data_IF_277868374137
#
_entry.id   IF_277868374137
#
_cell.length_a   1.000
_cell.length_b   1.000
_cell.length_c   1.000
_cell.angle_alpha   90.00
_cell.angle_beta   90.00
_cell.angle_gamma   90.00
#
_symmetry.space_group_name_H-M   'P 1'
#
loop_
_entity.id
_entity.type
_entity.pdbx_description
1 polymer ?
#
# COMPACT_ATOMS: atom_id res chain seq x y z
N UNK A 1 8.02 17.15 1.26
CA UNK A 1 7.63 16.68 2.94
C UNK A 1 8.02 15.35 2.63
N UNK A 2 8.73 14.73 3.57
CA UNK A 2 9.35 13.34 3.98
C UNK A 2 8.83 12.16 4.28
N UNK A 3 7.60 11.91 3.46
CA UNK A 3 6.90 10.43 3.48
C UNK A 3 7.89 9.04 2.86
N UNK A 4 9.07 9.41 4.16
CA UNK A 4 10.10 8.51 3.63
C UNK A 4 9.90 6.63 4.17
N UNK A 5 8.98 6.38 4.11
CA UNK A 5 8.35 4.97 4.56
C UNK A 5 10.00 4.24 4.19
N UNK A 6 10.57 3.40 5.14
CA UNK A 6 11.84 2.80 4.65
C UNK A 6 11.46 1.35 4.15
N UNK A 7 11.87 1.33 3.04
CA UNK A 7 11.12 -0.56 1.94
C UNK A 7 11.31 -1.37 2.93
N UNK A 8 12.80 -1.70 3.47
CA UNK A 8 12.78 -2.61 4.48
C UNK A 8 11.80 -2.63 5.25
N UNK A 9 11.08 -1.70 5.95
CA UNK A 9 9.61 -1.83 6.68
C UNK A 9 8.79 -2.34 5.72
N UNK A 10 8.78 -1.99 4.58
CA UNK A 10 7.25 -2.46 3.74
C UNK A 10 7.37 -4.06 3.51
N UNK A 11 8.70 -4.34 3.32
CA UNK A 11 9.30 -5.65 3.43
C UNK A 11 8.71 -6.52 4.76
N UNK A 12 9.06 -5.96 5.60
CA UNK A 12 9.46 -6.49 6.82
C UNK A 12 7.28 -7.17 6.89
N UNK A 13 6.68 -6.01 6.96
CA UNK A 13 5.18 -6.01 6.87
C UNK A 13 5.03 -7.21 6.03
N UNK A 14 5.36 -7.14 4.57
CA UNK A 14 5.02 -8.28 3.91
C UNK A 14 5.31 -9.61 3.88
N UNK A 15 6.75 -9.47 4.65
CA UNK A 15 7.03 -10.93 5.04
C UNK A 15 5.70 -11.28 6.28
N UNK A 16 5.38 -10.60 7.35
CA UNK A 16 4.47 -10.52 8.18
C UNK A 16 2.90 -10.87 7.89
N UNK A 17 2.32 -9.83 6.65
CA UNK A 17 1.17 -10.45 6.07
C UNK A 17 1.16 -12.08 5.31
N UNK A 18 2.43 -12.26 4.68
CA UNK A 18 3.01 -13.58 4.04
C UNK A 18 2.76 -14.59 5.10
N UNK A 19 3.11 -14.13 6.71
CA UNK A 19 3.30 -15.21 7.66
C UNK A 19 2.12 -16.06 8.49
N UNK A 20 1.72 -14.42 8.47
CA UNK A 20 0.41 -14.43 9.55
C UNK A 20 -0.99 -14.43 8.95
N UNK A 21 -0.99 -14.29 7.86
CA UNK A 21 -2.05 -14.04 7.14
C UNK A 21 -2.67 -15.33 6.19
N UNK A 22 -3.48 -14.86 5.66
CA UNK A 22 -4.31 -16.28 5.22
C UNK A 22 -3.97 -15.93 3.80
N UNK A 23 -3.45 -17.36 3.57
CA UNK A 23 -2.66 -17.49 1.80
C UNK A 23 -4.02 -18.04 1.18
N UNK A 24 -4.17 -17.14 -0.12
CA UNK A 24 -4.85 -17.63 -1.42
C UNK A 24 -4.02 -18.63 -2.26
N UNK A 25 -4.70 -18.75 -3.52
CA UNK A 25 -3.72 -19.76 -4.64
C UNK A 25 -2.97 -18.73 -5.33
N UNK A 26 -2.82 -17.07 -5.11
CA UNK A 26 -1.99 -16.20 -5.51
C UNK A 26 -2.23 -15.12 -4.82
N UNK A 27 -2.74 -15.04 -3.60
CA UNK A 27 -2.26 -13.50 -2.83
C UNK A 27 -2.22 -14.15 -1.32
N UNK A 28 -2.20 -13.10 -0.69
CA UNK A 28 -2.02 -13.60 0.70
C UNK A 28 -2.77 -12.27 1.45
N UNK A 29 -3.83 -12.17 2.63
CA UNK A 29 -4.65 -11.74 3.39
C UNK A 29 -4.63 -11.37 4.53
N UNK A 30 -3.85 -10.84 5.36
CA UNK A 30 -4.12 -10.12 6.70
C UNK A 30 -4.92 -9.07 7.39
N UNK A 31 -6.07 -9.11 7.93
CA UNK A 31 -7.34 -8.48 7.91
C UNK A 31 -8.05 -6.95 7.41
N UNK A 32 -7.35 -6.00 6.96
CA UNK A 32 -7.45 -5.29 5.35
C UNK A 32 -6.88 -5.22 4.33
N UNK A 33 -5.32 -5.25 4.85
CA UNK A 33 -4.57 -5.68 3.62
C UNK A 33 -4.03 -6.77 2.94
N UNK A 34 -3.89 -6.97 1.47
CA UNK A 34 -4.09 -8.12 0.44
C UNK A 34 -3.21 -7.76 0.21
N UNK A 35 -1.60 -8.67 0.13
CA UNK A 35 -0.52 -8.68 -0.82
C UNK A 35 -0.59 -9.70 -1.68
N UNK A 36 0.22 -9.74 -3.05
CA UNK A 36 0.06 -10.32 -4.45
C UNK A 36 1.76 -10.46 -4.12
N UNK A 37 2.25 -11.32 -4.86
CA UNK A 37 3.95 -11.44 -5.75
C UNK A 37 3.42 -10.92 -6.95
N UNK A 38 3.94 -10.95 -7.57
CA UNK A 38 4.41 -11.15 -9.09
C UNK A 38 4.72 -12.23 -9.17
N UNK A 39 4.43 -12.51 -10.79
CA UNK A 39 4.81 -14.46 -11.10
C UNK A 39 6.47 -14.46 -11.13
N UNK A 40 6.78 -12.98 -11.35
CA UNK A 40 8.08 -13.22 -11.79
C UNK A 40 8.99 -13.34 -10.60
N UNK A 41 8.64 -12.86 -9.25
CA UNK A 41 8.93 -12.75 -7.77
C UNK A 41 9.74 -11.44 -7.48
N UNK A 42 9.55 -10.07 -8.52
CA UNK A 42 10.80 -8.74 -8.31
C UNK A 42 9.75 -8.08 -7.81
N UNK A 43 8.41 -7.81 -7.65
CA UNK A 43 7.53 -6.89 -7.50
C UNK A 43 6.72 -7.38 -6.66
N UNK A 44 6.39 -7.12 -5.14
CA UNK A 44 5.24 -7.06 -4.20
C UNK A 44 4.41 -5.78 -4.25
N UNK A 45 3.12 -6.38 -4.17
CA UNK A 45 1.93 -5.55 -3.84
C UNK A 45 1.49 -5.43 -2.73
N UNK A 46 1.02 -4.35 -2.18
CA UNK A 46 0.30 -4.13 -1.05
C UNK A 46 -0.91 -3.54 -1.21
N UNK A 47 -2.35 -3.99 -1.02
CA UNK A 47 -3.66 -3.17 -1.23
C UNK A 47 -4.44 -3.01 -0.04
N UNK A 48 -4.85 -2.40 0.04
CA UNK A 48 -6.36 -1.83 0.76
C UNK A 48 -7.32 -1.39 0.23
N UNK A 49 -8.14 -1.08 0.75
CA UNK A 49 -9.50 -0.65 0.19
C UNK A 49 -9.55 0.56 -0.80
N UNK A 50 -8.64 1.42 -0.45
CA UNK A 50 -8.59 2.32 -1.58
C UNK A 50 -7.20 2.79 -1.73
N UNK A 51 -6.14 2.38 -0.90
CA UNK A 51 -4.94 2.45 -1.71
C UNK A 51 -3.85 1.25 -1.97
N UNK A 52 -2.95 1.08 -3.09
CA UNK A 52 -2.55 0.06 -3.21
C UNK A 52 -0.98 0.37 -3.29
N UNK A 53 0.19 -0.13 -3.30
CA UNK A 53 1.20 -0.13 -2.83
C UNK A 53 2.09 -0.97 -3.84
N UNK A 54 2.77 -0.73 -4.38
CA UNK A 54 3.73 -1.62 -5.11
C UNK A 54 5.07 -1.33 -4.46
N UNK A 55 6.00 -2.34 -4.62
CA UNK A 55 7.24 -2.48 -3.73
C UNK A 55 7.96 -3.19 -4.97
N UNK A 56 9.18 -2.47 -5.67
CA UNK A 56 9.93 -3.19 -6.35
C UNK A 56 11.34 -3.14 -6.13
N UNK A 57 12.18 -4.08 -6.70
CA UNK A 57 13.22 -4.66 -5.70
C UNK A 57 14.55 -3.61 -6.21
N UNK A 58 14.50 -2.14 -6.75
CA UNK A 58 15.50 -1.31 -6.66
C UNK A 58 15.24 -0.19 -5.56
N UNK A 59 14.51 -0.90 -4.65
CA UNK A 59 13.78 -0.32 -3.09
C UNK A 59 12.97 1.05 -3.69
N UNK A 60 12.38 1.17 -4.91
CA UNK A 60 11.31 2.19 -4.83
C UNK A 60 9.97 1.29 -4.95
N UNK A 61 9.74 2.17 -4.36
CA UNK A 61 7.71 1.80 -4.04
C UNK A 61 7.15 3.23 -4.78
N UNK A 62 5.97 2.77 -5.43
CA UNK A 62 5.02 3.81 -5.66
C UNK A 62 3.54 3.66 -5.16
N UNK A 63 2.64 4.30 -4.81
CA UNK A 63 1.57 4.81 -4.55
C UNK A 63 0.62 4.94 -5.36
N UNK A 64 -0.43 3.80 -5.40
CA UNK A 64 -1.79 4.54 -5.99
C UNK A 64 -2.73 4.29 -5.72
N UNK A 65 -3.59 5.66 -5.71
CA UNK A 65 -4.99 5.86 -5.00
C UNK A 65 -6.36 5.59 -6.26
N UNK A 66 -7.01 5.07 -5.69
CA UNK A 66 -8.38 5.62 -6.61
C UNK A 66 -8.48 6.40 -7.26
N UNK A 67 -8.20 7.58 -6.74
CA UNK A 67 -8.84 8.80 -7.28
C UNK A 67 -7.49 9.34 -8.30
N UNK A 68 -6.77 8.45 -9.59
CA UNK A 68 -5.46 9.18 -10.00
C UNK A 68 -5.73 10.20 -10.57
N UNK A 69 -6.81 10.32 -11.02
CA UNK A 69 -7.88 11.22 -12.27
C UNK A 69 -8.65 12.40 -11.60
N UNK A 70 -7.92 13.45 -11.42
CA UNK A 70 -8.47 14.60 -10.61
C UNK A 70 -10.33 15.03 -11.63
N UNK A 71 -9.93 14.39 -12.98
CA UNK A 71 -10.96 14.99 -14.24
C UNK A 71 -12.50 14.11 -13.56
N UNK A 72 -12.13 12.94 -12.94
CA UNK A 72 -13.47 12.26 -12.57
C UNK A 72 -13.69 12.38 -11.87
N UNK A 73 -13.06 13.70 -10.33
CA UNK A 73 -13.96 13.52 -9.44
C UNK A 73 -14.70 15.46 -9.55
N UNK A 74 -16.14 15.77 -9.94
CA UNK A 74 -16.84 16.45 -11.13
C UNK A 74 -17.20 18.18 -9.34
N UNK A 75 -16.69 17.35 -8.22
CA UNK A 75 -17.00 18.43 -7.08
C UNK A 75 -15.56 19.10 -6.11
N UNK A 76 -14.59 18.51 -6.62
CA UNK A 76 -13.27 18.48 -5.78
C UNK A 76 -12.26 19.40 -6.31
N UNK A 77 -12.07 20.49 -5.98
CA UNK A 77 -11.31 21.41 -6.52
C UNK A 77 -9.43 20.52 -6.50
N UNK A 78 -8.63 20.81 -7.18
CA UNK A 78 -7.19 20.24 -7.34
C UNK A 78 -6.25 20.12 -6.13
N UNK A 79 -6.45 20.65 -5.07
CA UNK A 79 -6.00 21.00 -3.69
C UNK A 79 -7.01 20.00 -2.77
N UNK A 80 -7.93 20.27 -2.67
CA UNK A 80 -8.92 19.21 -2.25
C UNK A 80 -8.64 17.84 -2.60
N UNK A 81 -8.37 17.28 -3.85
CA UNK A 81 -8.03 16.11 -4.50
C UNK A 81 -6.73 15.52 -4.20
N UNK A 82 -5.55 16.71 -3.84
CA UNK A 82 -4.22 16.16 -4.18
C UNK A 82 -4.26 16.24 -2.17
N UNK A 83 -5.04 16.74 -1.34
CA UNK A 83 -5.25 15.94 0.66
C UNK A 83 -5.38 14.83 0.45
N UNK A 84 -7.06 14.83 -0.45
CA UNK A 84 -7.70 13.57 0.05
C UNK A 84 -6.86 12.25 -0.06
N UNK A 85 -5.89 12.47 -1.45
CA UNK A 85 -5.06 11.28 -2.15
C UNK A 85 -3.91 11.29 -0.72
N UNK A 86 -3.43 12.36 -1.01
CA UNK A 86 -2.24 12.49 0.83
C UNK A 86 -2.94 11.46 2.07
N UNK A 87 -3.60 12.10 2.17
CA UNK A 87 -4.61 11.58 3.40
C UNK A 87 -4.96 9.92 3.81
N UNK A 88 -5.74 9.28 2.55
CA UNK A 88 -5.73 8.32 2.24
C UNK A 88 -4.09 7.41 2.35
N UNK A 89 -2.79 7.91 1.93
CA UNK A 89 -1.88 7.01 2.05
C UNK A 89 -1.37 7.06 3.19
N UNK A 90 -1.20 8.18 3.57
CA UNK A 90 -1.21 8.26 5.20
C UNK A 90 -1.92 7.29 6.24
N UNK A 91 -3.47 7.36 6.36
CA UNK A 91 -3.67 5.95 7.09
C UNK A 91 -3.24 4.79 6.31
N UNK A 92 -3.29 4.69 5.31
CA UNK A 92 -2.05 3.22 4.70
C UNK A 92 -1.40 2.98 5.07
N UNK A 93 -0.17 3.80 5.46
CA UNK A 93 1.22 3.77 5.89
C UNK A 93 0.58 3.49 7.38
N UNK A 94 -0.02 4.33 8.17
CA UNK A 94 -0.17 3.97 9.65
C UNK A 94 -0.85 2.79 10.02
N UNK A 95 -1.72 2.01 8.96
CA UNK A 95 -1.92 0.40 9.01
C UNK A 95 -1.07 -0.25 8.94
N UNK A 96 -0.04 -0.06 7.75
CA UNK A 96 1.20 -0.81 7.37
C UNK A 96 1.69 -1.06 9.08
N UNK A 97 2.12 0.09 9.33
CA UNK A 97 2.81 0.20 10.74
C UNK A 97 2.44 -0.20 11.96
N UNK A 98 1.09 -0.28 12.14
CA UNK A 98 0.19 -0.63 13.17
C UNK A 98 0.46 -2.23 12.83
N UNK A 99 0.36 -2.88 11.95
CA UNK A 99 0.60 -4.49 11.69
C UNK A 99 2.21 -4.78 11.91
N UNK A 100 3.01 -4.33 11.48
CA UNK A 100 4.44 -4.27 11.96
C UNK A 100 4.87 -4.38 13.35
N UNK A 101 3.93 -3.35 13.96
CA UNK A 101 4.32 -3.12 15.98
C UNK A 101 3.87 -4.43 16.57
N UNK A 102 2.51 -5.18 15.50
CA UNK A 102 1.51 -6.00 16.05
C UNK A 102 1.96 -7.69 15.87
N UNK A 103 2.58 -7.83 15.10
CA UNK A 103 2.96 -8.97 14.91
C UNK A 103 4.67 -8.78 14.59
#
# INVERSE_FOLDING_TARGET
MKNSVDVRTLLSVYEKVKTQGQHFENSCKLEDITCTESPDGYCVNLADNNVSLDINFHNTYHFHTMNEDPESVINQTTTEFHNNNEAQVQEFIHKLMQLDKRY
#
